data_IF_290483137128
#
_entry.id   IF_290483137128
#
_cell.length_a   1.000
_cell.length_b   1.000
_cell.length_c   1.000
_cell.angle_alpha   90.00
_cell.angle_beta   90.00
_cell.angle_gamma   90.00
#
_symmetry.space_group_name_H-M   'P 1'
#
loop_
_entity.id
_entity.type
_entity.pdbx_description
1 polymer ?
#
# COMPACT_ATOMS: atom_id res chain seq x y z
N UNK A 1 26.99 -88.88 -11.09
CA UNK A 1 26.42 -87.85 -12.53
C UNK A 1 25.64 -87.03 -12.52
N UNK A 2 25.79 -85.64 -12.25
CA UNK A 2 24.02 -85.03 -11.77
C UNK A 2 23.77 -84.53 -13.31
N UNK A 3 22.54 -84.26 -13.39
CA UNK A 3 21.96 -83.15 -14.58
C UNK A 3 21.38 -81.89 -13.76
N UNK A 4 21.66 -81.23 -14.17
CA UNK A 4 21.43 -79.39 -13.70
C UNK A 4 19.96 -79.17 -14.34
N UNK A 5 18.58 -78.80 -13.98
CA UNK A 5 17.64 -77.55 -14.50
C UNK A 5 17.90 -76.12 -13.63
N UNK A 6 18.18 -74.97 -14.56
CA UNK A 6 18.19 -73.82 -14.27
C UNK A 6 16.83 -73.13 -14.40
N UNK A 7 16.26 -72.00 -13.75
CA UNK A 7 15.43 -71.32 -13.55
C UNK A 7 15.54 -69.93 -13.96
N UNK A 8 15.29 -68.94 -14.91
CA UNK A 8 15.68 -67.85 -14.76
C UNK A 8 15.10 -66.67 -13.63
N UNK A 9 15.80 -65.80 -13.23
CA UNK A 9 15.09 -64.50 -12.32
C UNK A 9 13.78 -63.90 -12.77
N UNK A 10 12.89 -63.45 -12.05
CA UNK A 10 11.77 -62.77 -12.27
C UNK A 10 11.52 -61.71 -11.13
N UNK A 11 12.84 -60.89 -10.33
CA UNK A 11 12.88 -60.30 -9.05
C UNK A 11 12.97 -58.68 -9.14
N UNK A 12 13.64 -58.05 -10.21
CA UNK A 12 14.22 -56.99 -10.31
C UNK A 12 13.24 -55.93 -11.00
N UNK A 13 12.16 -56.36 -11.21
CA UNK A 13 11.36 -55.20 -12.39
C UNK A 13 10.22 -54.80 -11.35
N UNK A 14 9.78 -55.58 -10.89
CA UNK A 14 8.79 -55.20 -9.47
C UNK A 14 9.42 -54.01 -8.54
N UNK A 15 10.84 -54.10 -8.39
CA UNK A 15 10.88 -53.33 -7.32
C UNK A 15 10.91 -51.70 -7.33
N UNK A 16 11.67 -51.46 -8.95
CA UNK A 16 11.46 -50.21 -9.90
C UNK A 16 10.27 -49.36 -9.73
N UNK A 17 9.24 -49.96 -10.29
CA UNK A 17 7.92 -49.62 -10.42
C UNK A 17 7.13 -49.41 -8.95
N UNK A 18 7.11 -50.17 -8.03
CA UNK A 18 6.99 -49.42 -6.38
C UNK A 18 7.85 -48.06 -5.89
N UNK A 19 9.12 -48.07 -6.22
CA UNK A 19 9.46 -47.15 -6.11
C UNK A 19 9.18 -45.55 -7.04
N UNK A 20 9.00 -45.99 -8.27
CA UNK A 20 8.64 -44.61 -9.20
C UNK A 20 7.30 -44.26 -8.91
N UNK A 21 6.69 -45.43 -8.08
CA UNK A 21 4.96 -44.75 -7.80
C UNK A 21 4.99 -44.03 -6.30
N UNK A 22 5.68 -44.22 -5.34
CA UNK A 22 6.03 -43.61 -4.22
C UNK A 22 6.19 -42.28 -4.47
N UNK A 23 7.28 -41.86 -5.27
CA UNK A 23 8.00 -40.56 -5.64
C UNK A 23 7.13 -39.45 -6.06
N UNK A 24 6.08 -40.24 -6.84
CA UNK A 24 4.56 -39.21 -7.63
C UNK A 24 3.91 -39.10 -6.69
N UNK A 25 3.64 -39.89 -5.39
CA UNK A 25 2.42 -39.87 -4.62
C UNK A 25 3.12 -38.25 -3.85
N UNK A 26 4.37 -38.46 -4.03
CA UNK A 26 4.58 -37.26 -2.58
C UNK A 26 4.52 -35.59 -3.24
N UNK A 27 4.81 -35.63 -4.53
CA UNK A 27 5.24 -34.35 -5.45
C UNK A 27 3.41 -33.72 -5.56
N UNK A 28 2.37 -34.08 -5.03
CA UNK A 28 0.95 -34.16 -5.17
C UNK A 28 -0.07 -33.29 -4.13
N UNK A 29 0.96 -33.07 -2.88
CA UNK A 29 0.55 -32.51 -1.63
C UNK A 29 0.84 -30.81 -1.55
N UNK A 30 1.57 -30.12 -2.71
CA UNK A 30 2.12 -28.79 -2.65
C UNK A 30 0.93 -28.30 -2.92
N UNK A 31 -0.88 -28.94 -2.70
CA UNK A 31 -1.42 -27.55 -3.04
C UNK A 31 -1.59 -26.47 -1.35
N UNK A 32 -1.02 -25.29 -1.99
CA UNK A 32 -1.16 -23.93 -1.15
C UNK A 32 -2.15 -23.88 -0.51
N UNK A 33 -1.90 -24.06 0.95
CA UNK A 33 -3.19 -23.45 1.30
C UNK A 33 -3.00 -22.05 1.17
N UNK A 34 -3.59 -21.39 0.51
CA UNK A 34 -3.73 -19.89 -0.03
C UNK A 34 -4.85 -19.61 1.61
N UNK A 35 -4.45 -19.64 2.85
CA UNK A 35 -5.27 -18.72 3.89
C UNK A 35 -6.34 -17.95 3.35
N UNK A 36 -7.62 -17.67 2.58
CA UNK A 36 -8.15 -16.92 2.40
C UNK A 36 -8.70 -15.84 3.61
N UNK A 37 -8.03 -15.06 4.04
CA UNK A 37 -8.25 -14.41 5.44
C UNK A 37 -9.65 -14.18 5.13
N UNK A 38 -10.77 -14.43 6.25
CA UNK A 38 -12.16 -13.69 6.35
C UNK A 38 -12.18 -12.34 6.53
N UNK A 39 -12.14 -11.43 4.65
CA UNK A 39 -12.34 -10.22 5.16
C UNK A 39 -13.32 -10.14 5.77
N UNK A 40 -13.26 -9.28 7.01
CA UNK A 40 -14.40 -8.81 7.64
C UNK A 40 -14.67 -7.26 7.26
N UNK A 41 -16.08 -7.49 6.51
CA UNK A 41 -16.72 -6.29 6.01
C UNK A 41 -17.33 -5.94 6.90
N UNK A 42 -17.22 -5.03 7.20
CA UNK A 42 -17.72 -4.24 8.96
C UNK A 42 -19.05 -2.82 7.82
N UNK A 43 -20.00 -2.75 8.47
CA UNK A 43 -21.16 -1.34 8.16
C UNK A 43 -20.05 -0.54 8.48
N UNK A 44 -19.99 0.55 7.18
CA UNK A 44 -19.54 1.98 6.26
C UNK A 44 -20.13 2.82 7.78
N UNK A 45 -19.74 3.22 8.87
CA UNK A 45 -20.33 4.48 9.41
C UNK A 45 -18.84 5.63 9.14
N UNK A 46 -19.38 6.48 8.21
CA UNK A 46 -18.86 7.76 7.82
C UNK A 46 -18.22 8.70 8.89
N UNK A 47 -19.01 8.77 10.08
CA UNK A 47 -18.58 9.47 11.01
C UNK A 47 -17.66 8.57 11.87
N UNK A 48 -17.32 7.77 12.22
CA UNK A 48 -16.28 6.50 12.50
C UNK A 48 -15.89 5.28 12.21
N UNK A 49 -15.36 5.90 10.69
CA UNK A 49 -14.40 4.90 10.54
C UNK A 49 -13.29 4.29 11.09
N UNK A 50 -13.40 3.09 11.47
CA UNK A 50 -12.05 2.33 12.60
C UNK A 50 -11.21 1.96 11.19
N UNK A 51 -9.96 2.39 11.54
CA UNK A 51 -8.99 1.67 10.76
C UNK A 51 -8.75 0.25 11.86
N UNK A 52 -8.28 0.87 12.82
CA UNK A 52 -7.55 -0.11 14.06
C UNK A 52 -8.25 0.02 15.57
N UNK A 53 -8.03 -0.67 15.90
CA UNK A 53 -8.33 -0.42 17.51
C UNK A 53 -8.50 0.91 18.30
N UNK A 54 -7.60 1.77 17.57
CA UNK A 54 -7.44 2.92 18.88
C UNK A 54 -6.99 4.44 17.57
N UNK A 55 -7.84 3.76 16.27
CA UNK A 55 -7.71 5.23 15.37
C UNK A 55 -9.09 4.85 14.32
N UNK A 56 -9.46 6.07 14.56
CA UNK A 56 -11.35 6.16 13.91
C UNK A 56 -11.08 7.75 13.08
N UNK A 57 -11.99 7.93 12.17
CA UNK A 57 -11.59 8.94 11.02
C UNK A 57 -13.00 9.27 10.91
N UNK A 58 -13.39 10.67 10.43
CA UNK A 58 -14.69 11.30 10.40
C UNK A 58 -14.59 11.97 9.61
N UNK A 59 -15.25 10.83 8.21
CA UNK A 59 -15.50 11.53 6.69
C UNK A 59 -16.42 12.09 6.76
N UNK A 60 -17.08 12.63 7.62
CA UNK A 60 -18.15 13.46 7.56
C UNK A 60 -18.94 14.67 7.43
N UNK A 61 -17.49 15.40 7.61
CA UNK A 61 -16.71 16.78 7.17
C UNK A 61 -16.25 17.11 5.78
N UNK A 62 -16.55 16.48 5.44
CA UNK A 62 -16.10 16.06 3.63
C UNK A 62 -17.46 17.00 3.32
N UNK A 63 -17.19 18.35 2.29
CA UNK A 63 -18.48 18.56 1.53
C UNK A 63 -18.67 17.98 0.50
N UNK A 64 -19.63 16.92 0.75
CA UNK A 64 -20.25 16.40 -0.34
C UNK A 64 -21.53 16.86 -0.80
N UNK A 65 -21.99 16.94 -2.00
CA UNK A 65 -21.17 15.58 -3.16
C UNK A 65 -20.22 15.78 -3.78
N UNK A 66 -19.37 15.68 -4.13
CA UNK A 66 -18.08 16.04 -4.72
C UNK A 66 -17.87 15.22 -6.66
N UNK A 67 -17.95 16.74 -7.26
CA UNK A 67 -17.68 16.11 -8.81
C UNK A 67 -16.61 16.96 -9.01
N UNK A 68 -15.99 15.58 -10.07
CA UNK A 68 -14.64 16.22 -11.07
C UNK A 68 -15.45 15.80 -12.00
N UNK A 69 -14.32 16.34 -13.23
CA UNK A 69 -14.69 16.05 -14.10
C UNK A 69 -13.10 16.46 -15.01
N UNK A 70 -13.27 15.18 -16.39
CA UNK A 70 -12.23 15.56 -17.07
C UNK A 70 -12.76 15.51 -18.57
N UNK A 71 -12.09 16.09 -19.19
CA UNK A 71 -12.34 16.32 -21.05
C UNK A 71 -11.24 15.93 -21.86
N UNK A 72 -11.53 15.06 -22.33
CA UNK A 72 -9.95 14.63 -23.38
C UNK A 72 -10.59 14.32 -24.60
N UNK A 73 -9.75 14.82 -25.59
CA UNK A 73 -10.17 14.74 -27.22
C UNK A 73 -10.12 13.51 -27.62
N UNK A 74 -10.99 13.14 -28.39
CA UNK A 74 -11.40 11.50 -28.47
C UNK A 74 -11.84 11.91 -30.41
N UNK A 75 -10.93 12.33 -31.04
CA UNK A 75 -11.83 13.12 -32.61
C UNK A 75 -12.67 11.82 -33.24
N UNK A 76 -13.53 12.45 -34.04
CA UNK A 76 -14.58 13.58 -34.33
C UNK A 76 -14.97 14.40 -33.42
N UNK A 77 -14.76 13.88 -31.82
CA UNK A 77 -15.74 13.89 -30.38
C UNK A 77 -14.91 14.53 -29.22
N UNK A 78 -15.44 14.76 -28.22
CA UNK A 78 -14.76 14.88 -27.17
C UNK A 78 -15.48 13.76 -26.08
N UNK A 79 -14.58 13.14 -25.36
CA UNK A 79 -14.82 12.45 -24.14
C UNK A 79 -14.76 13.06 -23.16
N UNK A 80 -15.78 13.20 -21.89
CA UNK A 80 -15.78 14.12 -20.91
C UNK A 80 -16.15 12.26 -19.50
N UNK A 81 -15.49 12.14 -18.61
CA UNK A 81 -15.25 11.73 -18.01
C UNK A 81 -15.69 12.63 -16.69
N UNK A 82 -16.97 11.83 -15.89
CA UNK A 82 -17.35 12.78 -14.72
C UNK A 82 -17.07 12.08 -13.50
N UNK A 83 -16.82 12.29 -12.44
CA UNK A 83 -16.90 11.34 -11.24
C UNK A 83 -17.98 11.88 -10.01
N UNK A 84 -19.10 11.34 -9.36
CA UNK A 84 -19.39 11.91 -8.65
C UNK A 84 -19.23 11.05 -7.03
N UNK A 85 -19.10 11.76 -6.12
CA UNK A 85 -18.76 11.11 -4.90
C UNK A 85 -19.60 11.62 -3.72
N UNK A 86 -20.00 10.75 -3.25
CA UNK A 86 -20.97 10.86 -1.82
C UNK A 86 -20.34 9.86 -0.83
N UNK A 87 -19.75 9.53 0.21
CA UNK A 87 -19.38 8.52 0.74
C UNK A 87 -20.60 7.86 2.01
N UNK A 88 -21.22 9.04 2.17
CA UNK A 88 -21.92 9.11 3.61
C UNK A 88 -23.45 8.97 2.98
N UNK A 89 -23.70 9.15 2.04
CA UNK A 89 -25.39 8.75 1.49
C UNK A 89 -25.26 8.53 -0.08
N UNK A 90 -26.84 8.06 -0.23
CA UNK A 90 -26.45 8.29 -1.79
C UNK A 90 -26.70 9.47 -2.25
N UNK A 91 -26.15 9.36 -4.06
CA UNK A 91 -26.42 10.66 -4.78
C UNK A 91 -27.36 10.79 -5.37
N UNK A 92 -27.90 12.02 -5.04
CA UNK A 92 -29.29 12.48 -5.34
C UNK A 92 -29.38 12.16 -7.33
N UNK A 93 -30.58 12.26 -7.46
CA UNK A 93 -31.41 12.00 -8.90
C UNK A 93 -30.99 13.05 -9.53
N UNK A 94 -31.00 13.39 -11.00
CA UNK A 94 -31.24 14.77 -11.53
C UNK A 94 -32.47 14.04 -11.58
N UNK A 95 -33.59 15.13 -11.48
CA UNK A 95 -35.34 14.68 -12.57
C UNK A 95 -35.05 15.40 -14.02
N UNK A 96 -34.05 16.19 -14.02
CA UNK A 96 -34.39 16.50 -15.71
C UNK A 96 -33.40 15.63 -16.79
N UNK A 97 -32.80 14.41 -16.26
CA UNK A 97 -32.01 13.67 -17.08
C UNK A 97 -32.79 12.04 -17.30
N UNK A 98 -32.53 11.81 -18.38
CA UNK A 98 -33.48 10.38 -17.98
C UNK A 98 -32.95 9.05 -17.44
N UNK A 99 -33.62 8.72 -16.74
CA UNK A 99 -33.37 7.52 -15.56
C UNK A 99 -32.03 6.59 -16.20
N UNK A 100 -32.14 6.05 -17.30
CA UNK A 100 -31.42 5.28 -18.20
C UNK A 100 -29.77 5.90 -18.43
N UNK A 101 -29.56 7.15 -18.47
CA UNK A 101 -28.56 8.14 -18.50
C UNK A 101 -27.84 8.96 -17.31
N UNK A 102 -28.05 7.86 -15.66
CA UNK A 102 -27.68 8.15 -14.86
C UNK A 102 -27.53 6.93 -13.91
N UNK A 103 -26.48 6.77 -12.88
CA UNK A 103 -26.55 5.50 -12.26
C UNK A 103 -28.18 5.77 -11.36
N UNK A 104 -28.01 4.09 -11.06
CA UNK A 104 -29.68 4.04 -10.23
C UNK A 104 -29.28 4.70 -8.91
N UNK A 105 -30.63 5.08 -8.55
CA UNK A 105 -30.51 5.19 -6.79
C UNK A 105 -29.88 4.44 -5.54
N UNK A 106 -29.37 4.75 -5.36
CA UNK A 106 -28.36 4.08 -3.88
C UNK A 106 -27.22 4.16 -4.45
N UNK A 107 -26.30 4.51 -5.61
CA UNK A 107 -24.90 4.78 -5.76
C UNK A 107 -24.71 6.38 -4.84
N UNK A 108 -23.39 5.51 -4.62
CA UNK A 108 -22.66 6.67 -4.08
C UNK A 108 -21.65 7.35 -4.63
N UNK A 109 -20.83 6.44 -5.51
CA UNK A 109 -19.65 7.01 -6.29
C UNK A 109 -19.98 6.26 -8.17
N UNK A 110 -20.53 7.43 -8.84
CA UNK A 110 -20.94 7.49 -9.92
C UNK A 110 -19.88 7.99 -10.99
N UNK A 111 -19.36 7.27 -11.97
CA UNK A 111 -18.98 7.23 -13.01
C UNK A 111 -19.57 7.45 -14.29
N UNK A 112 -19.98 8.77 -14.82
CA UNK A 112 -20.64 9.09 -16.19
C UNK A 112 -19.85 9.53 -17.28
N UNK A 113 -19.62 8.86 -18.45
CA UNK A 113 -18.71 9.09 -19.58
C UNK A 113 -19.91 10.08 -20.76
N UNK A 114 -19.59 11.11 -21.04
CA UNK A 114 -20.50 11.92 -21.91
C UNK A 114 -19.98 11.94 -23.28
N UNK A 115 -19.91 11.74 -24.38
CA UNK A 115 -19.69 12.25 -25.89
C UNK A 115 -20.06 13.92 -26.23
N UNK A 116 -19.30 14.38 -26.15
CA UNK A 116 -19.77 15.83 -26.72
C UNK A 116 -19.55 15.94 -28.15
N UNK A 117 -20.19 15.81 -29.05
CA UNK A 117 -20.45 16.38 -30.51
C UNK A 117 -20.87 17.27 -30.99
N UNK A 118 -20.92 18.44 -31.88
CA UNK A 118 -21.18 19.46 -32.30
C UNK A 118 -22.01 19.80 -31.48
N UNK A 119 -21.72 20.24 -30.33
CA UNK A 119 -22.56 20.90 -29.29
C UNK A 119 -23.52 19.94 -28.61
N UNK A 120 -23.62 18.88 -29.26
CA UNK A 120 -24.57 17.92 -28.50
C UNK A 120 -23.73 16.71 -27.76
N UNK A 121 -24.49 16.71 -26.41
CA UNK A 121 -24.20 15.93 -25.50
C UNK A 121 -24.57 15.18 -25.42
N UNK A 122 -24.21 13.46 -25.10
CA UNK A 122 -24.75 11.67 -25.29
C UNK A 122 -23.97 11.06 -24.07
N UNK A 123 -24.92 10.86 -23.12
CA UNK A 123 -24.43 10.12 -22.44
C UNK A 123 -24.21 8.56 -22.95
N UNK A 124 -23.18 7.80 -22.61
CA UNK A 124 -22.41 6.58 -23.18
C UNK A 124 -22.51 5.95 -22.39
N UNK A 125 -22.13 6.49 -20.59
CA UNK A 125 -21.91 5.27 -19.70
C UNK A 125 -22.36 5.88 -18.29
N UNK A 126 -22.98 4.91 -17.82
CA UNK A 126 -23.23 5.06 -16.46
C UNK A 126 -23.26 4.72 -15.67
N UNK A 127 -22.16 4.23 -14.51
CA UNK A 127 -21.24 3.08 -13.89
C UNK A 127 -21.23 3.46 -12.67
N UNK A 128 -22.20 2.57 -11.67
CA UNK A 128 -22.57 2.75 -9.94
C UNK A 128 -21.54 2.01 -9.48
N UNK A 129 -19.96 2.80 -9.08
CA UNK A 129 -18.77 2.19 -9.22
C UNK A 129 -18.76 1.77 -7.27
N UNK A 130 -19.29 2.32 -6.77
CA UNK A 130 -19.85 2.45 -4.90
C UNK A 130 -21.33 2.26 -4.91
N UNK A 131 -22.41 1.09 -4.78
CA UNK A 131 -23.41 1.05 -4.46
C UNK A 131 -23.59 0.45 -2.98
N UNK A 132 -25.09 1.00 -2.80
CA UNK A 132 -25.67 0.79 -1.14
C UNK A 132 -26.88 0.38 -1.74
N UNK A 133 -27.28 -0.04 -2.58
CA UNK A 133 -28.69 -0.94 -2.80
C UNK A 133 -30.25 0.14 -2.95
N UNK A 134 -30.77 -0.03 -3.17
CA UNK A 134 -32.33 0.73 -3.51
C UNK A 134 -32.78 1.21 -3.23
N UNK A 135 -33.26 0.67 -1.99
CA UNK A 135 -33.62 1.06 -0.47
C UNK A 135 -33.07 2.58 -0.29
N UNK A 136 -31.35 2.54 -0.48
CA UNK A 136 -31.08 4.08 -0.06
C UNK A 136 -30.74 3.91 1.45
N UNK A 137 -31.14 3.14 2.37
CA UNK A 137 -30.83 2.98 3.54
C UNK A 137 -29.44 1.71 4.22
N UNK A 138 -28.84 1.42 3.31
CA UNK A 138 -28.02 0.19 3.33
C UNK A 138 -27.08 0.78 4.08
N UNK A 139 -26.30 0.56 4.79
CA UNK A 139 -25.22 0.49 5.58
C UNK A 139 -24.34 -0.29 4.43
N UNK A 140 -23.68 0.32 3.61
CA UNK A 140 -22.17 0.08 2.52
C UNK A 140 -21.40 -0.69 3.21
N UNK A 141 -20.98 -2.12 3.32
CA UNK A 141 -20.35 -2.92 3.75
C UNK A 141 -18.96 -2.28 3.29
N UNK A 142 -17.95 -1.63 4.03
CA UNK A 142 -16.48 -0.84 4.03
C UNK A 142 -15.33 -1.77 4.23
N UNK A 143 -14.39 -2.33 3.66
CA UNK A 143 -13.25 -2.89 3.98
C UNK A 143 -12.41 -1.71 3.90
N UNK A 144 -11.54 -1.81 5.02
CA UNK A 144 -10.51 0.03 5.58
C UNK A 144 -9.61 -0.61 6.21
N UNK A 145 -8.56 -0.32 6.02
CA UNK A 145 -6.59 -0.91 6.11
C UNK A 145 -5.90 0.24 5.91
N UNK A 146 -4.54 -0.28 6.35
CA UNK A 146 -3.51 0.33 6.48
C UNK A 146 -2.78 0.57 5.32
N UNK A 147 -2.61 1.98 4.40
CA UNK A 147 -1.85 1.61 2.99
C UNK A 147 -0.66 1.92 3.41
N UNK A 148 0.20 2.84 2.26
CA UNK A 148 1.45 2.84 2.70
C UNK A 148 1.90 3.62 3.81
N UNK A 149 3.40 3.54 4.09
CA UNK A 149 3.72 4.63 5.13
C UNK A 149 4.54 6.10 4.09
N UNK A 150 3.91 7.41 3.62
CA UNK A 150 4.34 8.17 3.32
C UNK A 150 5.41 8.86 4.79
N UNK A 151 5.85 9.44 3.50
CA UNK A 151 6.93 10.67 4.13
C UNK A 151 6.51 11.56 5.21
N UNK A 152 7.26 11.19 6.14
CA UNK A 152 6.20 11.58 7.67
C UNK A 152 5.79 10.86 8.55
N UNK A 153 6.06 9.33 8.10
CA UNK A 153 5.62 8.12 9.36
C UNK A 153 4.30 7.93 9.97
N UNK A 154 3.46 8.99 8.81
CA UNK A 154 2.28 8.15 8.69
C UNK A 154 1.25 7.51 7.90
N UNK A 155 0.75 6.56 7.79
CA UNK A 155 0.29 6.19 6.96
C UNK A 155 -1.01 5.85 6.38
N UNK A 156 -1.07 5.86 4.98
CA UNK A 156 -2.38 6.27 4.12
C UNK A 156 -3.24 5.57 4.68
N UNK A 157 -4.86 5.41 3.98
CA UNK A 157 -5.96 4.47 4.64
C UNK A 157 -6.36 4.36 3.13
N UNK A 158 -6.67 3.12 2.93
CA UNK A 158 -7.66 2.45 2.07
C UNK A 158 -8.81 2.02 2.22
N UNK A 159 -9.26 2.82 1.64
CA UNK A 159 -11.25 2.17 1.64
C UNK A 159 -11.41 1.76 0.85
N UNK A 160 -12.06 0.47 0.53
CA UNK A 160 -13.01 -0.09 -0.56
C UNK A 160 -14.14 -0.47 -0.33
N UNK A 161 -14.96 -0.16 -1.25
CA UNK A 161 -16.08 0.30 -1.10
C UNK A 161 -16.99 -0.83 -2.43
N UNK A 162 -17.39 -1.92 -2.10
CA UNK A 162 -18.39 -2.39 -2.93
C UNK A 162 -19.33 -1.82 -4.14
N UNK A 163 -19.51 -2.13 -5.20
CA UNK A 163 -20.19 -1.38 -6.24
C UNK A 163 -21.72 -2.02 -6.64
N UNK A 164 -22.26 -1.75 -8.02
CA UNK A 164 -23.28 -2.87 -8.41
C UNK A 164 -22.22 -3.16 -9.64
N UNK A 165 -23.07 -5.13 -10.36
CA UNK A 165 -22.72 -5.94 -11.23
C UNK A 165 -22.96 -4.19 -12.53
N UNK A 166 -22.16 -4.21 -13.07
CA UNK A 166 -22.39 -3.21 -14.72
C UNK A 166 -21.68 -4.00 -15.71
N UNK A 167 -22.59 -4.38 -16.71
CA UNK A 167 -22.14 -5.20 -17.78
C UNK A 167 -20.89 -7.03 -17.79
N UNK A 168 -21.92 -7.39 -16.83
CA UNK A 168 -21.36 -8.68 -16.13
C UNK A 168 -19.81 -8.59 -15.13
N UNK A 169 -19.47 -7.64 -15.08
CA UNK A 169 -18.37 -6.93 -14.15
C UNK A 169 -19.12 -6.72 -12.64
N UNK A 170 -18.58 -6.90 -11.50
CA UNK A 170 -18.45 -6.79 -10.28
C UNK A 170 -17.69 -5.09 -9.96
N UNK A 171 -18.43 -4.51 -9.71
CA UNK A 171 -17.42 -2.66 -10.06
C UNK A 171 -17.28 -2.90 -8.34
N UNK A 172 -15.98 -2.17 -8.16
CA UNK A 172 -15.68 -1.69 -6.74
C UNK A 172 -14.70 -0.41 -6.89
N UNK A 173 -14.84 0.79 -6.00
CA UNK A 173 -14.36 1.73 -6.05
C UNK A 173 -12.35 1.59 -4.56
N UNK A 174 -11.91 1.65 -4.75
CA UNK A 174 -10.31 1.84 -3.97
C UNK A 174 -10.13 3.24 -3.77
N UNK A 175 -10.03 3.72 -2.32
CA UNK A 175 -9.70 5.04 -1.98
C UNK A 175 -8.67 4.73 -1.37
N UNK A 176 -7.77 5.38 -1.76
CA UNK A 176 -6.42 6.07 -0.99
C UNK A 176 -6.47 7.23 -0.40
N UNK A 177 -7.35 7.40 0.79
CA UNK A 177 -6.85 8.49 1.84
C UNK A 177 -5.66 9.08 2.03
N UNK A 178 -4.81 10.28 2.36
CA UNK A 178 -3.57 10.75 2.44
C UNK A 178 -3.92 12.11 3.15
N UNK A 179 -3.34 11.71 4.64
CA UNK A 179 -3.13 12.78 5.31
C UNK A 179 -2.24 13.83 4.92
N UNK A 180 -3.04 15.27 4.71
CA UNK A 180 -2.56 16.11 4.01
C UNK A 180 -2.89 17.14 5.14
N UNK A 181 -2.06 17.59 6.49
CA UNK A 181 -2.51 18.91 7.35
C UNK A 181 -3.25 20.47 6.68
N UNK A 182 -2.67 20.50 5.23
CA UNK A 182 -2.33 22.12 4.94
C UNK A 182 -3.44 21.42 3.21
N UNK A 183 -4.06 20.60 3.49
CA UNK A 183 -5.36 20.39 2.33
C UNK A 183 -6.42 21.60 2.97
N UNK A 184 -6.97 21.65 1.98
CA UNK A 184 -8.12 22.56 2.04
C UNK A 184 -9.26 21.87 2.35
N UNK A 185 -10.50 22.28 2.94
CA UNK A 185 -11.65 21.42 3.80
C UNK A 185 -12.39 20.64 2.16
N UNK A 186 -12.38 21.48 1.49
CA UNK A 186 -12.99 21.30 -0.15
C UNK A 186 -12.46 20.34 -0.66
N UNK A 187 -10.81 19.98 -0.55
CA UNK A 187 -10.20 18.94 -1.36
C UNK A 187 -10.62 18.08 -2.15
N UNK A 188 -10.43 18.19 -3.29
CA UNK A 188 -11.02 16.90 -4.35
C UNK A 188 -10.20 15.43 -4.76
N UNK A 189 -10.72 14.58 -4.90
CA UNK A 189 -10.19 13.45 -5.09
C UNK A 189 -9.58 13.27 -6.78
N UNK A 190 -8.20 12.58 -6.93
CA UNK A 190 -7.58 12.61 -8.10
C UNK A 190 -7.97 11.06 -8.70
N UNK A 191 -8.60 10.95 -9.78
CA UNK A 191 -8.51 9.87 -10.08
C UNK A 191 -7.44 9.28 -10.61
N UNK A 192 -6.37 8.18 -10.50
CA UNK A 192 -5.48 7.45 -10.43
C UNK A 192 -6.15 6.54 -12.25
N UNK A 193 -6.70 5.83 -11.62
CA UNK A 193 -6.55 4.76 -12.71
C UNK A 193 -8.47 4.12 -12.73
N UNK A 194 -9.37 3.74 -13.48
CA UNK A 194 -10.48 3.29 -14.05
C UNK A 194 -10.03 1.99 -14.66
N UNK A 195 -9.97 0.52 -14.17
CA UNK A 195 -9.81 -0.42 -14.80
C UNK A 195 -11.46 -1.59 -15.61
N UNK A 196 -11.47 -1.12 -16.58
CA UNK A 196 -13.03 -1.47 -17.24
C UNK A 196 -12.96 -3.38 -17.38
N UNK A 197 -11.65 -3.64 -17.32
CA UNK A 197 -11.70 -5.63 -17.69
C UNK A 197 -12.32 -5.69 -15.69
N UNK A 198 -11.25 -5.03 -14.71
CA UNK A 198 -11.43 -5.43 -13.47
C UNK A 198 -12.76 -4.69 -12.73
N UNK A 199 -12.81 -3.66 -13.44
CA UNK A 199 -14.15 -3.17 -12.51
C UNK A 199 -13.68 -2.46 -11.48
N UNK A 200 -12.38 -2.24 -11.86
CA UNK A 200 -11.30 -0.80 -10.71
C UNK A 200 -11.46 0.01 -10.61
N UNK A 201 -12.12 1.40 -9.71
CA UNK A 201 -11.60 2.60 -9.60
C UNK A 201 -10.79 2.41 -8.85
N UNK A 202 -9.77 3.35 -8.80
CA UNK A 202 -8.72 3.87 -8.26
C UNK A 202 -8.58 5.77 -7.66
N UNK A 203 -9.14 5.86 -7.05
CA UNK A 203 -8.76 7.33 -6.52
C UNK A 203 -8.19 7.52 -5.59
N UNK A 204 -7.29 8.51 -5.67
CA UNK A 204 -6.40 9.17 -4.58
C UNK A 204 -7.08 10.62 -4.16
N UNK A 205 -6.67 10.48 -2.70
CA UNK A 205 -7.54 11.70 -2.05
C UNK A 205 -6.26 12.28 -0.47
N UNK A 206 -5.71 13.57 -1.16
CA UNK A 206 -5.12 14.38 0.09
C UNK A 206 -6.05 15.18 0.93
N UNK A 207 -6.25 14.96 2.30
CA UNK A 207 -6.96 15.75 3.15
C UNK A 207 -6.96 15.67 4.64
N UNK A 208 -7.17 16.70 5.16
CA UNK A 208 -7.12 16.64 6.67
C UNK A 208 -7.68 16.15 7.28
N UNK A 209 -8.56 15.55 6.93
CA UNK A 209 -9.68 14.72 7.25
C UNK A 209 -9.04 13.04 7.65
N UNK A 210 -8.26 12.48 6.78
CA UNK A 210 -7.51 11.47 7.26
C UNK A 210 -5.95 11.45 8.12
N UNK A 211 -6.28 12.59 8.58
CA UNK A 211 -4.40 12.76 9.53
C UNK A 211 -5.02 11.95 10.91
N UNK A 212 -4.00 11.40 11.66
CA UNK A 212 -4.83 11.14 13.01
C UNK A 212 -4.72 11.84 14.08
N UNK A 213 -5.03 12.24 15.17
CA UNK A 213 -4.86 12.83 16.17
C UNK A 213 -3.56 13.63 16.72
N UNK A 214 -2.24 12.61 16.17
CA UNK A 214 -1.26 13.01 16.58
C UNK A 214 -0.20 14.09 15.53
N UNK A 215 -0.90 14.07 14.54
CA UNK A 215 -0.93 14.48 13.35
C UNK A 215 -1.55 16.77 13.51
N UNK A 216 -2.39 16.23 14.57
CA UNK A 216 -3.41 17.75 14.61
C UNK A 216 -2.91 18.44 15.74
N UNK A 217 -1.54 18.81 16.22
CA UNK A 217 -0.48 19.38 16.73
C UNK A 217 -0.08 20.40 15.98
N UNK A 218 -0.37 21.73 16.00
CA UNK A 218 0.12 22.71 15.30
C UNK A 218 1.65 22.60 16.44
N UNK A 219 2.38 22.84 16.37
CA UNK A 219 3.81 22.81 17.81
C UNK A 219 3.60 23.89 18.72
N UNK A 220 3.19 23.64 19.89
CA UNK A 220 2.68 24.29 20.97
C UNK A 220 3.43 23.87 22.05
N UNK A 221 4.72 24.44 21.83
CA UNK A 221 5.41 24.45 23.08
C UNK A 221 6.06 25.85 23.09
N UNK A 222 5.54 26.70 23.91
CA UNK A 222 5.75 27.21 25.27
C UNK A 222 6.75 27.28 26.11
N UNK A 223 7.22 28.41 26.26
CA UNK A 223 8.47 29.37 26.53
C UNK A 223 8.29 30.32 26.82
N UNK A 224 7.19 31.01 27.81
CA UNK A 224 7.66 32.19 28.18
C UNK A 224 8.83 32.51 28.78
N UNK A 225 8.97 34.19 28.54
CA UNK A 225 8.88 35.30 29.46
C UNK A 225 8.84 36.55 29.21
N UNK A 226 7.71 37.04 29.99
CA UNK A 226 7.34 38.54 29.50
C UNK A 226 8.48 39.60 29.45
N UNK A 227 8.00 40.77 28.42
CA UNK A 227 8.61 41.76 28.61
C UNK A 227 7.97 42.54 27.14
N UNK A 228 6.81 43.32 27.46
CA UNK A 228 6.59 44.60 27.38
C UNK A 228 7.05 45.76 26.72
N UNK A 229 5.97 46.27 26.17
CA UNK A 229 5.84 47.57 25.55
C UNK A 229 4.83 47.78 24.65
N UNK A 230 4.20 48.51 24.28
CA UNK A 230 3.41 49.12 23.44
C UNK A 230 3.74 49.89 22.29
N UNK A 231 3.69 49.97 21.01
CA UNK A 231 3.29 51.38 20.43
C UNK A 231 2.46 51.48 19.17
N UNK A 232 1.60 52.12 18.53
CA UNK A 232 1.11 52.41 17.24
C UNK A 232 2.02 52.01 16.18
N UNK A 233 1.78 52.11 14.52
CA UNK A 233 2.76 52.70 13.55
C UNK A 233 2.51 52.08 11.98
N UNK A 234 1.69 52.70 11.44
CA UNK A 234 1.09 52.86 10.38
C UNK A 234 1.59 51.65 8.75
N UNK A 235 1.17 51.78 7.74
CA UNK A 235 0.86 51.49 6.60
C UNK A 235 2.05 51.41 5.50
N UNK A 236 2.03 50.59 5.11
CA UNK A 236 2.52 51.08 3.39
C UNK A 236 2.98 50.05 2.31
N UNK A 237 2.43 49.00 1.30
CA UNK A 237 2.83 48.90 0.23
C UNK A 237 3.94 47.53 -0.25
N UNK A 238 3.20 46.93 -0.74
CA UNK A 238 3.56 46.72 -2.49
C UNK A 238 4.86 45.93 -2.58
N UNK A 239 5.43 44.50 -3.20
CA UNK A 239 6.71 44.17 -3.86
C UNK A 239 6.54 42.47 -3.23
N UNK A 240 6.03 41.64 -4.12
CA UNK A 240 6.85 41.35 -5.49
C UNK A 240 8.12 39.96 -4.52
N UNK A 241 7.77 38.71 -4.99
CA UNK A 241 8.69 37.87 -4.90
C UNK A 241 10.15 37.19 -3.82
N UNK A 242 9.72 36.35 -2.91
CA UNK A 242 10.50 35.80 -2.56
C UNK A 242 10.29 34.04 -2.35
N UNK A 243 10.27 33.63 -4.01
CA UNK A 243 10.41 31.69 -3.46
C UNK A 243 11.42 30.82 -2.65
N UNK A 244 10.78 31.03 -1.18
CA UNK A 244 11.28 30.55 0.27
C UNK A 244 11.44 29.14 -0.24
N UNK A 245 12.50 28.95 -1.01
CA UNK A 245 13.39 27.55 -0.78
C UNK A 245 13.63 26.94 0.58
N UNK A 246 12.36 26.59 1.28
CA UNK A 246 12.47 25.80 2.98
C UNK A 246 13.96 25.18 3.01
N UNK A 247 14.93 25.66 3.20
CA UNK A 247 15.91 25.42 4.26
C UNK A 247 15.79 23.77 4.42
N UNK A 248 16.76 22.67 3.74
CA UNK A 248 16.71 21.38 3.60
C UNK A 248 17.69 21.47 5.39
N UNK A 249 16.25 20.73 6.55
CA UNK A 249 16.91 20.82 8.00
C UNK A 249 18.43 20.37 7.92
N UNK A 250 18.75 20.81 9.30
CA UNK A 250 19.69 20.02 9.69
C UNK A 250 19.97 18.75 10.57
N UNK A 251 19.00 18.14 9.89
CA UNK A 251 18.98 16.90 10.61
C UNK A 251 19.07 15.60 8.74
N UNK A 252 18.56 16.35 7.69
CA UNK A 252 18.93 15.62 6.29
C UNK A 252 20.24 15.63 5.99
N UNK A 253 20.96 16.69 6.31
CA UNK A 253 22.59 17.21 5.91
C UNK A 253 23.06 15.67 5.78
N UNK A 254 23.38 15.12 6.80
CA UNK A 254 24.21 13.74 7.11
C UNK A 254 23.67 12.50 6.27
N UNK A 255 22.82 12.81 6.13
CA UNK A 255 21.74 11.11 5.14
C UNK A 255 21.81 11.95 3.93
N UNK A 256 22.39 12.80 3.38
CA UNK A 256 22.47 13.36 2.36
C UNK A 256 23.92 13.57 1.75
N UNK A 257 24.92 13.41 2.56
CA UNK A 257 26.36 12.94 2.58
C UNK A 257 26.47 11.93 2.12
N UNK A 258 26.06 11.00 3.15
CA UNK A 258 26.13 9.88 2.86
C UNK A 258 25.70 9.17 1.55
N UNK A 259 24.58 10.08 1.32
CA UNK A 259 24.41 9.35 -0.25
C UNK A 259 24.58 10.05 -1.48
N UNK A 260 25.47 10.91 -1.40
CA UNK A 260 26.58 11.64 -2.63
C UNK A 260 27.44 11.02 -2.48
N UNK A 261 28.02 10.41 -1.02
CA UNK A 261 29.17 9.79 -0.66
C UNK A 261 29.13 8.05 -1.35
N UNK A 262 27.71 7.79 -1.09
CA UNK A 262 27.49 6.43 -1.32
C UNK A 262 27.55 6.34 -3.33
N UNK A 263 26.91 7.29 -4.06
CA UNK A 263 26.97 7.38 -5.10
C UNK A 263 28.62 7.62 -5.81
N UNK A 264 29.11 8.40 -5.04
CA UNK A 264 30.55 9.00 -5.74
C UNK A 264 31.77 7.94 -5.52
N UNK A 265 31.62 6.92 -4.29
CA UNK A 265 32.04 5.71 -4.08
C UNK A 265 31.47 4.67 -5.41
N UNK A 266 30.36 4.52 -5.84
CA UNK A 266 30.00 3.50 -6.78
C UNK A 266 30.17 4.04 -8.11
N UNK A 267 29.80 5.21 -8.31
CA UNK A 267 30.53 5.96 -9.55
C UNK A 267 32.03 5.64 -10.25
N UNK A 268 32.83 6.52 -9.13
CA UNK A 268 34.52 6.49 -9.38
C UNK A 268 34.81 5.34 -9.16
N UNK A 269 34.53 3.57 -8.31
CA UNK A 269 34.60 2.92 -7.89
C UNK A 269 34.41 1.92 -9.17
N UNK A 270 33.40 2.20 -9.90
CA UNK A 270 33.13 1.58 -10.97
C UNK A 270 33.74 1.72 -12.60
N UNK A 271 33.91 2.87 -12.21
CA UNK A 271 34.75 3.70 -13.51
C UNK A 271 36.30 3.20 -13.57
N UNK A 272 36.93 3.43 -12.24
CA UNK A 272 38.43 2.47 -12.15
C UNK A 272 38.05 1.46 -12.45
N UNK A 273 37.04 0.31 -12.09
CA UNK A 273 36.80 -0.79 -11.83
C UNK A 273 37.02 -1.19 -13.60
N UNK A 274 35.85 -0.28 -14.42
CA UNK A 274 36.35 -0.56 -16.08
C UNK A 274 37.54 -0.06 -16.48
N UNK A 275 38.08 0.44 -16.23
CA UNK A 275 39.03 1.60 -17.03
C UNK A 275 39.86 0.49 -16.81
N UNK A 276 40.53 0.15 -15.83
CA UNK A 276 42.18 -0.42 -14.85
C UNK A 276 41.81 -1.98 -15.36
N UNK A 277 40.59 -2.34 -14.59
CA UNK A 277 40.43 -4.02 -14.88
C UNK A 277 39.71 -4.58 -16.07
N UNK A 278 39.10 -3.33 -17.06
CA UNK A 278 38.19 -4.24 -17.81
C UNK A 278 36.84 -4.94 -17.34
N UNK A 279 36.46 -4.65 -16.45
CA UNK A 279 35.63 -5.68 -15.54
C UNK A 279 34.20 -5.12 -16.35
N UNK A 280 33.30 -6.26 -16.51
CA UNK A 280 31.74 -5.56 -17.49
C UNK A 280 30.67 -6.50 -16.49
N UNK A 281 29.26 -6.06 -16.47
CA UNK A 281 28.56 -6.36 -15.85
C UNK A 281 28.43 -6.44 -14.43
N UNK A 282 28.28 -7.33 -13.12
CA UNK A 282 27.94 -7.50 -12.10
C UNK A 282 29.41 -7.20 -11.41
N UNK A 283 30.53 -7.55 -12.22
CA UNK A 283 31.89 -7.52 -11.44
C UNK A 283 32.59 -5.87 -11.45
N UNK A 284 31.93 -4.77 -12.06
CA UNK A 284 31.89 -3.41 -12.09
C UNK A 284 31.60 -2.85 -10.09
N UNK A 285 30.68 -3.63 -9.83
CA UNK A 285 30.19 -2.94 -8.26
C UNK A 285 31.63 -2.60 -7.17
N UNK A 286 32.07 -1.81 -6.74
CA UNK A 286 33.52 -2.06 -5.79
C UNK A 286 32.93 -2.71 -4.87
N UNK A 287 33.90 -4.26 -4.16
CA UNK A 287 33.49 -4.53 -3.22
C UNK A 287 32.05 -5.32 -3.35
N UNK A 288 32.24 -5.94 -4.46
CA UNK A 288 30.52 -7.07 -4.72
C UNK A 288 30.64 -7.49 -4.02
N UNK A 289 31.63 -8.18 -2.92
CA UNK A 289 31.74 -9.74 -1.92
C UNK A 289 31.22 -9.22 -1.08
N UNK A 290 31.44 -8.08 -0.32
CA UNK A 290 31.02 -7.31 0.81
C UNK A 290 29.42 -7.25 0.10
N UNK A 291 28.52 -6.44 -0.92
CA UNK A 291 27.34 -6.36 -0.56
C UNK A 291 26.88 -7.64 -1.20
N UNK A 292 27.29 -8.79 -1.68
CA UNK A 292 26.79 -10.19 -1.44
C UNK A 292 26.51 -10.72 -0.53
N UNK A 293 27.00 -10.55 0.88
CA UNK A 293 27.29 -11.26 2.28
C UNK A 293 26.01 -10.29 2.84
N UNK A 294 26.27 -9.36 2.66
CA UNK A 294 25.44 -8.21 3.26
C UNK A 294 24.18 -8.18 4.30
N UNK A 295 23.23 -9.21 3.41
CA UNK A 295 22.58 -9.52 4.11
C UNK A 295 22.67 -10.58 4.79
N UNK A 296 23.56 -11.43 5.07
CA UNK A 296 23.96 -12.52 5.75
C UNK A 296 24.27 -12.08 7.00
N UNK A 297 24.86 -11.74 7.17
CA UNK A 297 25.53 -10.56 8.41
C UNK A 297 24.70 -9.40 9.01
N UNK A 298 23.70 -9.18 8.26
CA UNK A 298 22.76 -8.49 9.02
C UNK A 298 21.61 -9.14 9.28
N UNK A 299 21.02 -10.49 9.03
CA UNK A 299 20.15 -11.81 9.35
C UNK A 299 20.78 -11.90 10.42
N UNK A 300 22.29 -12.43 10.40
CA UNK A 300 22.74 -12.65 11.80
C UNK A 300 23.22 -12.28 12.94
N UNK A 301 23.43 -10.59 12.39
CA UNK A 301 23.33 -9.57 13.59
C UNK A 301 22.13 -9.54 14.35
N UNK A 302 21.02 -9.30 13.62
CA UNK A 302 19.90 -9.18 13.63
C UNK A 302 19.14 -10.45 14.85
N UNK A 303 19.71 -11.68 14.34
CA UNK A 303 19.35 -12.81 15.15
C UNK A 303 19.96 -12.92 16.57
N UNK A 304 21.28 -12.14 16.95
CA UNK A 304 22.15 -12.10 18.02
C UNK A 304 21.28 -10.98 18.91
N UNK A 305 21.20 -9.83 18.11
CA UNK A 305 20.22 -8.87 19.02
C UNK A 305 18.73 -9.73 19.16
N UNK A 306 18.15 -10.19 18.74
CA UNK A 306 17.19 -10.67 18.99
C UNK A 306 17.21 -11.86 19.74
N UNK A 307 18.65 -12.42 19.91
CA UNK A 307 18.69 -13.42 20.98
C UNK A 307 18.97 -12.90 22.33
N UNK A 308 19.62 -12.04 22.60
CA UNK A 308 19.97 -11.16 23.58
C UNK A 308 19.28 -10.12 24.00
N UNK A 309 17.75 -9.80 23.50
CA UNK A 309 17.04 -9.03 23.68
C UNK A 309 15.44 -9.87 24.19
N UNK A 310 15.33 -11.20 23.52
CA UNK A 310 14.57 -12.15 24.18
C UNK A 310 14.13 -12.84 25.58
N UNK A 311 15.54 -13.08 25.91
CA UNK A 311 16.14 -13.21 27.12
C UNK A 311 15.49 -14.40 27.80
N UNK A 312 16.51 -15.67 27.43
CA UNK A 312 16.31 -16.97 28.18
C UNK A 312 16.11 -16.36 29.84
N UNK A 313 14.71 -16.45 30.20
CA UNK A 313 14.36 -16.58 31.09
C UNK A 313 13.68 -18.21 31.35
N UNK A 314 14.49 -19.27 31.75
CA UNK A 314 14.62 -20.38 32.61
C UNK A 314 15.50 -20.42 33.50
N UNK A 315 15.12 -19.69 34.70
CA UNK A 315 16.00 -19.77 35.48
C UNK A 315 16.86 -20.51 36.13
N UNK A 316 17.87 -20.85 36.94
CA UNK A 316 18.24 -21.13 38.23
C UNK A 316 18.41 -22.54 38.78
N UNK A 317 19.69 -23.27 39.18
CA UNK A 317 19.62 -24.63 39.63
C UNK A 317 21.12 -25.42 39.72
N UNK A 318 21.96 -24.61 40.45
CA UNK A 318 23.38 -24.96 40.91
C UNK A 318 22.89 -25.89 41.77
N UNK A 319 23.81 -26.93 41.66
CA UNK A 319 24.42 -28.31 42.51
C UNK A 319 25.56 -28.79 42.16
N UNK A 320 26.54 -28.49 43.23
CA UNK A 320 28.03 -28.97 42.98
C UNK A 320 27.74 -30.86 43.16
N UNK A 321 28.75 -31.65 42.83
CA UNK A 321 28.43 -33.06 43.20
C UNK A 321 29.50 -33.90 42.56
N UNK A 322 30.82 -33.92 43.02
CA UNK A 322 31.78 -35.07 42.72
C UNK A 322 30.94 -36.00 41.49
N UNK A 323 31.67 -36.78 40.54
CA UNK A 323 32.50 -37.94 40.76
C UNK A 323 32.72 -38.82 38.95
N UNK A 324 34.06 -39.22 39.03
CA UNK A 324 34.18 -40.11 37.26
C UNK A 324 34.83 -39.51 36.07
N UNK A 325 36.05 -39.05 36.20
CA UNK A 325 37.07 -40.41 35.86
C UNK A 325 36.11 -41.77 34.49
N UNK A 326 37.07 -41.19 33.97
CA UNK A 326 36.74 -42.93 32.49
C UNK A 326 36.32 -41.88 31.26
N UNK A 327 37.45 -41.92 30.32
CA UNK A 327 38.44 -42.43 29.50
C UNK A 327 37.37 -43.39 28.65
N UNK A 328 38.56 -43.42 27.15
CA UNK A 328 38.51 -44.68 26.41
C UNK A 328 37.41 -44.83 25.00
N UNK A 329 37.33 -43.82 23.93
CA UNK A 329 37.68 -44.68 22.67
C UNK A 329 36.49 -44.97 21.95
N UNK A 330 36.56 -45.08 20.03
CA UNK A 330 36.13 -45.13 19.25
C UNK A 330 35.20 -46.04 18.68
N UNK A 331 33.91 -45.65 17.81
CA UNK A 331 33.72 -46.52 16.71
C UNK A 331 33.04 -45.27 15.31
#
# INVERSE_FOLDING_TARGET
>A
MPTSSIVPGRTHEKRNLAILAASLLLLLQQTAFVSASKQTLSPFDCGNVTVSSKQSFDLSKISYPIRTSNTESTPPSETKTSIDIDLCKPLDSDPNRNEKDQCPRGTRICITIETIKDGKTIVTQAIPVAYSGESGESKIDAKVEWGEELEGGEKSIELQLPGATYAGREQKAELELVCDPKADADSHPTARSYDRADGKLKLRWPTKFACSSAASKPDSGGGSPSKGGSDDGDKGNSGSGSDASSGWGFFSWPFFLLSVGFVAYMGIGMYNNYNNYGASGWDLVPHKDFWRESPYIARDAASHVWQTVSGNRGGGGGFGGSGGRGAYEPI
#
